data_IF_803662892547
#
_entry.id   IF_803662892547
#
_cell.length_a   1.000
_cell.length_b   1.000
_cell.length_c   1.000
_cell.angle_alpha   90.00
_cell.angle_beta   90.00
_cell.angle_gamma   90.00
#
_symmetry.space_group_name_H-M   'P 1'
#
loop_
_entity.id
_entity.type
_entity.pdbx_description
1 polymer ?
#
# COMPACT_ATOMS: atom_id res chain seq x y z
N UNK A 1 -8.95 -6.38 10.25
CA UNK A 1 -8.30 -5.19 9.65
C UNK A 1 -9.39 -4.47 8.72
N UNK A 2 -9.36 -3.06 8.42
CA UNK A 2 -10.48 -2.59 7.58
C UNK A 2 -10.51 -2.98 6.57
N UNK A 3 -11.36 -2.83 5.36
CA UNK A 3 -11.32 -3.02 3.58
C UNK A 3 -9.65 -1.47 3.60
N UNK A 4 -9.22 -2.06 2.36
CA UNK A 4 -8.34 -1.04 1.60
C UNK A 4 -8.79 0.41 1.62
N UNK A 5 -10.00 0.13 0.59
CA UNK A 5 -10.13 1.89 0.52
C UNK A 5 -10.65 2.78 2.30
N UNK A 6 -11.07 2.10 3.00
CA UNK A 6 -11.56 2.40 4.52
C UNK A 6 -9.99 3.09 5.03
N UNK A 7 -8.80 2.48 5.03
CA UNK A 7 -7.56 2.64 5.89
C UNK A 7 -7.08 3.90 4.92
N UNK A 8 -7.32 3.64 3.56
CA UNK A 8 -6.73 4.64 2.76
C UNK A 8 -7.64 5.97 3.04
N UNK A 9 -8.98 6.43 3.26
CA UNK A 9 -9.97 7.23 3.50
C UNK A 9 -9.29 7.52 5.25
N UNK A 10 -9.30 6.83 5.99
CA UNK A 10 -8.89 7.00 7.49
C UNK A 10 -8.06 7.89 7.51
N UNK A 11 -6.91 6.97 6.74
CA UNK A 11 -4.95 8.10 6.74
C UNK A 11 -5.18 9.20 6.30
N UNK A 12 -5.85 9.43 5.34
CA UNK A 12 -6.41 10.89 4.59
C UNK A 12 -6.86 12.00 5.62
N UNK A 13 -7.80 11.20 5.96
CA UNK A 13 -7.97 12.40 7.07
C UNK A 13 -7.25 12.32 8.42
N UNK A 14 -6.63 11.52 8.99
CA UNK A 14 -5.84 11.96 9.95
C UNK A 14 -4.79 13.14 9.67
N UNK A 15 -4.02 12.90 8.40
CA UNK A 15 -3.30 13.68 7.67
C UNK A 15 -3.66 15.45 7.19
N UNK A 16 -5.12 15.06 6.81
CA UNK A 16 -5.74 16.69 6.93
C UNK A 16 -6.35 16.91 8.45
N UNK A 17 -6.32 16.29 9.51
CA UNK A 17 -6.35 16.71 11.03
C UNK A 17 -4.80 17.14 11.67
N UNK A 18 -3.76 16.82 11.38
CA UNK A 18 -2.83 17.44 11.65
C UNK A 18 -2.60 19.03 11.65
N UNK A 19 -2.03 19.58 12.76
CA UNK A 19 -1.75 20.99 12.92
C UNK A 19 -1.24 21.52 11.52
N UNK A 20 -0.46 20.43 11.04
CA UNK A 20 0.91 21.05 9.67
C UNK A 20 -0.20 20.66 8.41
N UNK A 21 -1.49 20.86 8.46
CA UNK A 21 -2.46 20.80 7.46
C UNK A 21 -1.65 21.49 5.95
N UNK A 22 -0.97 22.73 6.14
CA UNK A 22 -0.74 22.98 4.70
C UNK A 22 0.65 22.10 4.03
N UNK A 23 1.51 21.46 4.69
CA UNK A 23 2.60 20.94 4.46
C UNK A 23 2.12 19.30 4.20
N UNK A 24 1.16 18.76 4.67
CA UNK A 24 1.04 17.11 4.75
C UNK A 24 -0.53 17.40 3.37
N UNK A 25 -0.83 18.68 2.93
CA UNK A 25 -1.77 18.85 2.19
C UNK A 25 -1.66 17.97 1.15
N UNK A 26 -0.66 17.76 0.18
CA UNK A 26 -0.15 17.55 -1.08
C UNK A 26 -0.46 15.50 -0.31
N UNK A 27 0.03 15.11 0.48
CA UNK A 27 -0.32 13.69 1.24
C UNK A 27 -1.70 13.58 0.95
N UNK A 28 -2.63 14.05 1.62
CA UNK A 28 -4.33 14.02 2.08
C UNK A 28 -4.68 13.96 0.59
N UNK A 29 -4.19 15.00 -0.32
CA UNK A 29 -4.99 14.55 -1.57
C UNK A 29 -4.80 13.66 -2.83
N UNK A 30 -3.42 13.19 -2.39
CA UNK A 30 -3.28 11.86 -3.20
C UNK A 30 -3.90 10.47 -2.68
N UNK A 31 -4.27 10.47 -1.33
CA UNK A 31 -4.75 9.16 -0.48
C UNK A 31 -5.82 9.40 -0.53
N UNK A 32 -6.83 10.90 -0.89
CA UNK A 32 -8.57 11.06 -1.16
C UNK A 32 -8.92 10.53 -2.55
N UNK A 33 -8.03 11.21 -3.58
CA UNK A 33 -8.55 10.35 -4.69
C UNK A 33 -8.12 8.92 -4.60
N UNK A 34 -6.80 8.15 -4.08
CA UNK A 34 -7.24 6.91 -4.24
C UNK A 34 -8.38 6.01 -3.74
N UNK A 35 -8.60 6.59 -2.47
CA UNK A 35 -9.98 6.15 -1.36
C UNK A 35 -10.95 6.48 -1.95
N UNK A 36 -10.85 7.55 -2.96
CA UNK A 36 -12.75 7.83 -4.07
C UNK A 36 -12.57 6.77 -5.55
N UNK A 37 -11.75 5.99 -5.45
CA UNK A 37 -11.93 4.81 -7.20
C UNK A 37 -12.65 4.28 -6.84
N UNK A 38 -13.88 4.15 -6.94
CA UNK A 38 -14.80 2.93 -7.01
C UNK A 38 -14.43 1.84 -7.85
N UNK A 39 -14.42 2.28 -9.12
CA UNK A 39 -14.11 1.33 -10.41
C UNK A 39 -13.29 1.83 -11.56
N UNK A 40 -12.70 1.14 -12.08
CA UNK A 40 -11.76 1.40 -13.69
C UNK A 40 -13.11 0.95 -14.69
N UNK A 41 -13.32 1.27 -16.05
CA UNK A 41 -14.12 0.09 -17.10
C UNK A 41 -12.77 -0.07 -18.15
N UNK A 42 -13.06 -1.31 -17.97
CA UNK A 42 -11.78 -1.52 -19.23
C UNK A 42 -12.79 -2.29 -19.72
N UNK A 43 -12.99 -2.45 -21.63
CA UNK A 43 -13.44 -3.16 -22.52
C UNK A 43 -12.55 -3.37 -23.44
N UNK A 44 -11.70 -5.16 -23.20
CA UNK A 44 -10.50 -5.27 -24.14
C UNK A 44 -11.53 -5.84 -25.43
N UNK A 45 -12.59 -6.73 -25.12
CA UNK A 45 -12.93 -7.27 -26.67
C UNK A 45 -13.59 -6.33 -27.54
N UNK A 46 -13.75 -4.98 -27.40
CA UNK A 46 -14.02 -3.89 -28.14
C UNK A 46 -13.26 -3.72 -28.95
N UNK A 47 -11.91 -3.99 -29.27
CA UNK A 47 -10.87 -3.82 -30.36
C UNK A 47 -10.19 -4.94 -30.88
N UNK A 48 -10.82 -6.04 -30.11
CA UNK A 48 -10.34 -7.62 -30.32
C UNK A 48 -11.23 -7.99 -31.81
N UNK A 49 -10.83 -8.04 -33.18
CA UNK A 49 -11.43 -8.18 -34.13
C UNK A 49 -11.73 -9.64 -34.15
N UNK A 50 -10.99 -10.43 -33.72
CA UNK A 50 -10.52 -12.30 -33.43
C UNK A 50 -12.16 -12.81 -32.66
N UNK A 51 -12.70 -11.94 -31.91
CA UNK A 51 -13.66 -12.25 -30.49
C UNK A 51 -14.60 -12.88 -31.74
N UNK A 52 -15.21 -14.13 -31.10
CA UNK A 52 -16.31 -14.50 -32.02
C UNK A 52 -15.95 -15.65 -33.15
N UNK A 53 -14.70 -16.03 -32.76
CA UNK A 53 -14.27 -16.76 -34.21
C UNK A 53 -14.05 -18.51 -33.47
N UNK A 54 -13.44 -18.49 -32.16
CA UNK A 54 -13.06 -19.35 -31.19
C UNK A 54 -13.33 -19.60 -29.95
N UNK A 55 -14.72 -20.07 -29.80
CA UNK A 55 -15.30 -20.59 -28.36
C UNK A 55 -14.02 -20.87 -27.37
N UNK A 56 -13.20 -21.53 -27.39
CA UNK A 56 -12.57 -21.87 -26.16
C UNK A 56 -12.07 -20.22 -25.91
N UNK A 57 -11.38 -19.24 -26.98
CA UNK A 57 -11.31 -18.36 -27.10
C UNK A 57 -11.35 -17.46 -26.29
N UNK A 58 -12.77 -17.34 -27.03
CA UNK A 58 -13.45 -16.34 -26.63
C UNK A 58 -13.77 -16.55 -25.09
N UNK A 59 -14.01 -17.72 -24.58
CA UNK A 59 -14.36 -17.86 -23.06
C UNK A 59 -12.95 -17.45 -22.34
N UNK A 60 -11.88 -17.63 -22.75
CA UNK A 60 -10.80 -17.05 -22.41
C UNK A 60 -10.81 -15.31 -22.01
N UNK A 61 -11.31 -14.91 -23.32
CA UNK A 61 -10.80 -13.13 -23.43
C UNK A 61 -12.22 -12.71 -22.67
N UNK A 62 -13.21 -13.47 -22.54
CA UNK A 62 -14.26 -13.11 -21.52
C UNK A 62 -13.92 -13.12 -19.83
N UNK A 63 -13.09 -14.21 -19.76
CA UNK A 63 -13.00 -14.31 -18.31
C UNK A 63 -11.60 -13.06 -17.91
N UNK A 64 -10.91 -13.03 -18.82
CA UNK A 64 -9.54 -12.25 -19.02
C UNK A 64 -10.46 -10.97 -18.92
N UNK A 65 -11.36 -10.53 -19.63
CA UNK A 65 -12.56 -9.50 -19.61
C UNK A 65 -12.79 -8.62 -17.95
N UNK A 66 -13.22 -9.49 -17.78
CA UNK A 66 -13.49 -9.28 -16.08
C UNK A 66 -12.18 -9.27 -15.28
N UNK A 67 -11.50 -10.12 -14.65
CA UNK A 67 -10.14 -9.81 -14.53
C UNK A 67 -9.27 -8.24 -14.70
N UNK A 68 -9.62 -8.25 -15.88
CA UNK A 68 -8.55 -6.82 -16.26
C UNK A 68 -8.90 -5.29 -15.53
N UNK A 69 -10.42 -4.94 -15.43
CA UNK A 69 -10.71 -3.96 -14.97
C UNK A 69 -10.52 -3.67 -13.45
N UNK A 70 -10.53 -4.87 -12.41
CA UNK A 70 -10.44 -4.96 -11.32
C UNK A 70 -8.99 -4.85 -11.18
N UNK A 71 -8.04 -5.43 -11.74
CA UNK A 71 -6.66 -5.07 -11.27
C UNK A 71 -6.25 -3.54 -11.78
N UNK A 72 -6.69 -3.26 -12.98
CA UNK A 72 -6.20 -2.30 -13.58
C UNK A 72 -6.92 -0.72 -12.50
N UNK A 73 -8.08 -1.04 -11.28
CA UNK A 73 -8.33 -0.30 -10.40
C UNK A 73 -7.70 -0.36 -9.29
N UNK A 74 -6.98 -1.37 -9.29
CA UNK A 74 -5.79 -1.72 -8.08
C UNK A 74 -4.92 -1.37 -8.43
N UNK A 75 -3.96 -1.49 -9.42
CA UNK A 75 -3.05 -0.54 -9.78
C UNK A 75 -3.28 0.84 -9.95
N UNK A 76 -4.52 1.51 -10.24
CA UNK A 76 -4.45 2.66 -10.18
C UNK A 76 -4.75 3.29 -8.54
N UNK A 77 -5.30 3.07 -7.57
CA UNK A 77 -5.37 3.13 -6.31
C UNK A 77 -3.73 2.55 -5.74
N UNK A 78 -3.32 2.11 -6.41
CA UNK A 78 -1.85 2.08 -5.74
C UNK A 78 -0.71 2.82 -5.87
N UNK A 79 -0.66 3.39 -7.58
CA UNK A 79 -0.34 4.67 -7.94
C UNK A 79 0.00 5.89 -7.50
N UNK A 80 -1.81 6.25 -7.31
CA UNK A 80 -1.84 7.27 -6.42
C UNK A 80 -1.52 7.20 -5.07
N UNK A 81 -1.22 5.97 -4.29
CA UNK A 81 -0.67 5.80 -2.87
C UNK A 81 0.42 5.92 -2.75
N UNK A 82 1.10 5.37 -3.72
CA UNK A 82 2.80 5.33 -3.97
C UNK A 82 3.12 7.23 -4.44
N UNK A 83 2.24 7.61 -5.07
CA UNK A 83 2.42 8.94 -5.22
C UNK A 83 2.18 10.09 -3.52
N UNK A 84 1.15 9.41 -2.99
CA UNK A 84 0.86 9.90 -1.38
C UNK A 84 2.55 9.60 -0.66
N UNK A 85 3.32 8.47 -0.80
CA UNK A 85 4.23 8.08 -0.52
C UNK A 85 5.53 9.04 -0.72
N UNK A 86 5.48 8.89 -2.06
CA UNK A 86 6.65 10.12 -2.90
C UNK A 86 6.49 11.75 -1.78
N UNK A 87 5.12 11.99 -1.57
CA UNK A 87 4.64 13.36 -1.01
C UNK A 87 5.47 13.03 0.26
N UNK A 88 5.40 12.07 0.95
CA UNK A 88 5.59 11.79 2.63
C UNK A 88 7.10 12.03 2.35
N UNK A 89 8.12 11.49 1.95
CA UNK A 89 9.02 11.42 1.98
C UNK A 89 9.99 12.96 1.20
N UNK A 90 9.50 13.44 1.02
CA UNK A 90 9.73 14.54 0.65
C UNK A 90 9.58 15.75 1.26
N UNK A 91 8.50 15.49 2.38
CA UNK A 91 7.95 16.31 3.31
C UNK A 91 9.44 15.84 4.68
N UNK A 92 9.23 14.49 4.91
CA UNK A 92 9.73 13.98 6.00
C UNK A 92 11.05 13.70 6.04
N UNK A 93 12.13 14.45 4.56
CA UNK A 93 13.29 13.76 4.40
C UNK A 93 14.55 12.76 5.04
N UNK A 94 14.24 11.63 4.99
CA UNK A 94 14.36 10.28 5.76
C UNK A 94 16.48 10.44 5.77
N UNK A 95 17.18 10.21 6.19
CA UNK A 95 18.36 10.08 6.58
C UNK A 95 19.14 9.35 5.80
N UNK A 96 20.23 10.12 4.86
CA UNK A 96 20.90 9.28 3.61
C UNK A 96 21.39 7.72 4.45
N UNK A 97 21.09 7.09 3.69
CA UNK A 97 22.36 5.73 3.61
C UNK A 97 22.96 5.83 3.70
N UNK A 98 24.20 5.65 4.91
CA UNK A 98 25.78 5.50 4.97
C UNK A 98 27.00 4.96 4.34
N UNK A 99 26.26 4.39 3.43
CA UNK A 99 26.71 3.60 1.97
C UNK A 99 26.49 4.61 1.31
N UNK A 100 27.49 5.32 0.62
CA UNK A 100 27.07 6.45 -0.67
C UNK A 100 26.60 5.38 -1.59
N UNK A 101 27.01 4.66 -1.84
CA UNK A 101 26.43 3.86 -3.24
C UNK A 101 25.26 3.29 -3.33
N UNK A 102 24.96 3.25 -2.23
CA UNK A 102 23.38 2.54 -1.55
C UNK A 102 21.67 3.55 -1.44
N UNK A 103 22.76 5.11 -1.58
CA UNK A 103 21.70 6.02 -2.18
C UNK A 103 20.33 6.18 -2.53
N UNK A 104 19.42 6.75 -2.11
CA UNK A 104 18.28 6.98 -3.26
C UNK A 104 17.14 7.08 -2.06
N UNK A 105 16.27 8.13 -2.87
CA UNK A 105 15.01 8.49 -2.02
C UNK A 105 14.08 7.07 -1.23
N UNK A 106 13.90 6.23 -1.94
CA UNK A 106 13.09 4.81 -1.33
C UNK A 106 14.22 4.15 -0.36
N UNK A 107 15.60 3.65 -1.08
CA UNK A 107 16.21 3.09 -0.01
C UNK A 107 16.62 3.89 1.24
N UNK A 108 17.04 5.16 1.23
CA UNK A 108 17.00 6.02 2.41
C UNK A 108 15.70 5.98 3.50
N UNK A 109 14.75 5.92 3.04
CA UNK A 109 13.47 5.59 3.39
C UNK A 109 13.22 4.20 4.42
N UNK A 110 13.52 3.40 3.95
CA UNK A 110 13.74 2.16 4.29
C UNK A 110 14.57 1.75 4.87
N UNK A 111 15.94 2.41 4.85
CA UNK A 111 16.87 1.98 6.13
C UNK A 111 16.66 3.04 7.23
N UNK A 112 15.79 4.21 6.99
CA UNK A 112 15.76 4.69 8.24
C UNK A 112 14.49 3.95 9.38
N UNK A 113 13.24 3.28 8.01
CA UNK A 113 12.42 2.75 8.66
C UNK A 113 12.94 0.95 9.60
N UNK A 114 14.34 0.97 9.01
CA UNK A 114 14.69 -0.30 9.71
C UNK A 114 14.86 -0.19 11.26
N UNK A 115 15.19 0.80 11.83
CA UNK A 115 16.04 1.39 12.94
C UNK A 115 14.08 1.36 13.70
N UNK A 116 13.18 1.37 13.33
CA UNK A 116 12.18 0.69 14.17
C UNK A 116 12.19 -0.21 15.37
N UNK A 117 12.17 -0.69 16.43
CA UNK A 117 12.28 -1.70 17.50
C UNK A 117 10.75 -2.20 16.74
N UNK A 118 10.93 -3.71 17.63
CA UNK A 118 9.41 -4.10 16.79
C UNK A 118 8.16 -3.59 18.38
N UNK A 119 8.40 -3.22 19.13
CA UNK A 119 7.47 -2.90 20.27
C UNK A 119 6.71 -1.46 19.65
N UNK A 120 7.79 -0.36 18.84
CA UNK A 120 7.20 0.78 18.57
C UNK A 120 6.35 0.78 16.77
N UNK A 121 6.78 -0.76 16.21
CA UNK A 121 6.18 -0.79 14.71
C UNK A 121 4.96 -1.25 14.46
N UNK A 122 4.18 -1.28 13.55
CA UNK A 122 2.71 -1.86 13.35
C UNK A 122 2.93 -3.13 13.12
N UNK A 123 2.62 -4.04 14.01
CA UNK A 123 2.49 -5.35 13.41
C UNK A 123 1.93 -6.26 12.89
N UNK A 124 0.66 -5.48 11.86
CA UNK A 124 0.37 -6.38 10.63
C UNK A 124 1.46 -5.56 9.24
N UNK A 125 2.05 -4.69 9.67
CA UNK A 125 3.49 -4.69 8.48
C UNK A 125 4.24 -6.08 8.38
N UNK A 126 4.25 -6.83 9.36
CA UNK A 126 4.42 -8.21 9.04
C UNK A 126 3.71 -9.25 8.58
N UNK A 127 3.07 -9.07 8.76
CA UNK A 127 1.99 -9.92 7.96
C UNK A 127 1.53 -10.06 6.53
N UNK A 128 1.77 -8.36 6.36
CA UNK A 128 1.71 -8.16 4.97
C UNK A 128 2.51 -8.22 4.09
N UNK A 129 4.00 -8.15 5.19
CA UNK A 129 5.08 -8.18 4.14
C UNK A 129 5.38 -9.78 3.52
N UNK A 130 5.01 -10.42 4.66
CA UNK A 130 4.79 -12.49 4.53
C UNK A 130 3.68 -12.68 2.99
N UNK A 131 2.57 -12.02 3.66
CA UNK A 131 1.51 -12.26 2.66
C UNK A 131 1.95 -11.95 1.18
N UNK A 132 2.22 -10.37 0.76
CA UNK A 132 3.38 -9.94 -0.46
C UNK A 132 4.02 -11.33 -0.91
N UNK A 133 4.81 -11.98 -0.15
CA UNK A 133 6.40 -12.31 -0.73
C UNK A 133 5.15 -14.08 -1.29
N UNK A 134 4.68 -14.41 -0.64
CA UNK A 134 3.39 -15.46 -0.79
C UNK A 134 2.81 -15.56 -1.68
N UNK A 135 2.21 -14.27 -2.47
CA UNK A 135 1.55 -14.19 -3.29
C UNK A 135 2.60 -14.18 -4.46
N UNK A 136 3.47 -13.20 -4.64
CA UNK A 136 4.69 -12.79 -5.64
C UNK A 136 5.58 -14.53 -5.98
N UNK A 137 5.04 -15.15 -4.99
CA UNK A 137 5.81 -16.45 -5.29
C UNK A 137 5.06 -17.76 -6.20
N UNK A 138 3.83 -17.34 -6.44
CA UNK A 138 2.41 -17.81 -6.91
C UNK A 138 2.30 -17.50 -8.10
N UNK A 139 3.01 -15.93 -9.12
CA UNK A 139 2.82 -15.25 -9.39
C UNK A 139 4.03 -15.46 -10.84
N UNK A 140 3.78 -15.59 -11.37
CA UNK A 140 5.30 -15.54 -12.94
C UNK A 140 5.57 -14.16 -12.90
N UNK A 141 7.23 -13.68 -13.26
CA UNK A 141 7.81 -12.45 -12.84
C UNK A 141 7.95 -11.46 -12.07
N UNK A 142 7.51 -11.93 -11.10
CA UNK A 142 8.01 -11.43 -9.81
C UNK A 142 8.53 -11.82 -8.94
N UNK A 143 10.05 -12.87 -9.27
CA UNK A 143 10.94 -13.36 -8.72
C UNK A 143 12.40 -12.25 -8.14
N UNK A 144 12.29 -10.84 -8.67
CA UNK A 144 12.83 -9.96 -7.98
C UNK A 144 12.30 -9.40 -6.84
N UNK A 145 11.22 -9.50 -6.55
CA UNK A 145 10.14 -8.88 -5.83
C UNK A 145 10.28 -9.88 -4.72
N UNK A 146 10.54 -11.15 -4.79
CA UNK A 146 11.03 -12.22 -3.67
C UNK A 146 11.99 -11.80 -3.04
N UNK A 147 13.44 -11.65 -3.96
CA UNK A 147 14.68 -11.27 -4.12
C UNK A 147 14.78 -10.40 -2.90
N UNK A 148 14.10 -9.16 -3.13
CA UNK A 148 13.91 -7.96 -2.65
C UNK A 148 13.68 -8.04 -1.00
N UNK A 149 12.51 -8.79 -0.78
CA UNK A 149 12.09 -9.43 0.72
C UNK A 149 13.20 -10.17 1.64
N UNK A 150 13.90 -11.01 1.10
CA UNK A 150 15.48 -11.51 1.39
C UNK A 150 16.14 -10.80 2.20
N UNK A 151 16.13 -8.62 2.07
CA UNK A 151 17.24 -7.71 2.37
C UNK A 151 17.16 -7.66 3.90
N UNK A 152 16.15 -8.24 4.39
CA UNK A 152 15.65 -8.14 5.94
C UNK A 152 17.35 -7.35 7.19
N UNK A 153 18.65 -7.94 5.94
CA UNK A 153 19.87 -7.56 7.19
C UNK A 153 19.76 -6.10 6.67
N UNK A 154 19.12 -5.51 5.75
CA UNK A 154 19.83 -4.19 5.07
C UNK A 154 18.56 -3.18 5.60
N UNK A 155 17.62 -3.53 5.76
CA UNK A 155 16.19 -3.09 6.11
C UNK A 155 14.86 -3.38 6.85
N UNK A 156 15.46 -4.21 7.50
CA UNK A 156 14.79 -5.01 8.74
C UNK A 156 13.93 -5.02 8.33
N UNK A 157 12.49 -5.40 10.00
CA UNK A 157 10.94 -6.19 9.15
C UNK A 157 10.52 -5.05 8.69
N UNK A 158 10.45 -3.60 9.28
CA UNK A 158 9.92 -2.53 9.16
C UNK A 158 9.92 -2.33 7.46
N UNK A 159 11.38 -2.06 7.20
CA UNK A 159 11.68 -1.24 5.58
C UNK A 159 11.79 -2.31 4.79
N UNK A 160 12.10 -3.64 5.22
CA UNK A 160 12.22 -4.18 3.69
C UNK A 160 10.93 -4.99 2.49
N UNK A 161 9.69 -4.53 3.31
CA UNK A 161 8.18 -4.66 2.76
C UNK A 161 8.46 -3.35 1.71
N UNK A 162 8.95 -2.04 1.93
CA UNK A 162 8.38 -1.66 1.25
C UNK A 162 9.66 -1.54 -0.11
N UNK A 163 10.79 -1.87 0.21
CA UNK A 163 11.69 -2.18 -0.72
C UNK A 163 11.46 -3.11 -1.77
N UNK A 164 10.80 -3.80 -1.85
CA UNK A 164 9.78 -5.25 -2.83
C UNK A 164 8.78 -4.34 -2.89
N UNK A 165 8.27 -3.91 -2.78
CA UNK A 165 6.80 -3.06 -3.38
C UNK A 165 7.66 -1.96 -4.08
N UNK A 166 8.54 -0.92 -3.91
CA UNK A 166 9.15 -0.52 -5.00
C UNK A 166 10.07 -1.45 -6.23
N UNK A 167 10.34 -2.47 -5.92
CA UNK A 167 10.47 -3.57 -7.29
C UNK A 167 9.47 -3.60 -8.10
N UNK A 168 8.22 -4.01 -7.27
CA UNK A 168 6.60 -4.18 -8.12
C UNK A 168 6.34 -3.01 -8.81
N UNK A 169 6.69 -1.82 -7.92
CA UNK A 169 6.54 -0.59 -8.68
C UNK A 169 7.17 0.31 -10.24
N UNK A 170 8.71 -1.01 -9.79
CA UNK A 170 9.54 -0.27 -10.98
C UNK A 170 9.55 -1.25 -12.30
N UNK A 171 8.49 -2.72 -12.34
CA UNK A 171 7.83 -3.64 -13.02
C UNK A 171 6.85 -2.68 -13.87
N UNK A 172 5.83 -2.40 -13.24
CA UNK A 172 5.15 -1.35 -13.72
C UNK A 172 5.45 -0.42 -14.61
N UNK A 173 6.43 1.19 -14.01
CA UNK A 173 6.73 2.03 -14.79
C UNK A 173 7.77 1.76 -15.75
N UNK A 174 8.17 0.44 -15.74
CA UNK A 174 9.41 -0.18 -17.12
C UNK A 174 8.35 -0.64 -17.84
N UNK A 175 6.78 -0.94 -17.78
CA UNK A 175 6.56 -1.88 -18.90
C UNK A 175 6.96 -3.42 -18.74
N UNK A 176 7.55 -3.91 -17.54
CA UNK A 176 7.99 -5.31 -17.29
C UNK A 176 6.98 -6.33 -16.61
N UNK A 177 6.01 -5.39 -16.16
CA UNK A 177 4.77 -6.16 -15.30
C UNK A 177 3.88 -6.95 -16.30
N UNK A 178 3.75 -8.11 -16.20
CA UNK A 178 2.33 -9.00 -16.64
C UNK A 178 1.43 -8.59 -16.10
N UNK A 179 0.44 -8.70 -17.58
CA UNK A 179 -1.05 -8.34 -16.24
C UNK A 179 -1.56 -9.81 -16.28
N UNK A 180 -2.89 -10.04 -15.60
CA UNK A 180 -3.43 -11.14 -14.70
C UNK A 180 -4.03 -11.52 -16.32
N UNK A 181 -3.90 -13.29 -15.93
CA UNK A 181 -4.74 -14.27 -16.75
C UNK A 181 -5.40 -15.01 -16.37
N UNK A 182 -6.84 -15.77 -16.80
CA UNK A 182 -7.30 -16.28 -15.71
C UNK A 182 -6.93 -17.56 -15.70
N UNK A 183 -6.85 -18.18 -14.67
CA UNK A 183 -7.07 -20.02 -14.50
C UNK A 183 -6.85 -20.89 -15.60
N UNK A 184 -5.96 -21.89 -15.25
CA UNK A 184 -6.26 -23.10 -16.60
C UNK A 184 -7.66 -23.68 -16.61
N UNK A 185 -8.77 -23.33 -16.22
CA UNK A 185 -10.19 -23.63 -16.19
C UNK A 185 -11.17 -22.53 -16.49
N UNK A 186 -10.65 -20.89 -17.14
CA UNK A 186 -11.40 -19.83 -17.77
C UNK A 186 -11.27 -19.11 -16.36
N UNK A 187 -11.72 -19.65 -15.15
CA UNK A 187 -11.96 -18.88 -13.92
C UNK A 187 -11.33 -17.50 -13.91
N UNK A 188 -11.99 -16.31 -13.80
CA UNK A 188 -11.16 -14.81 -13.36
C UNK A 188 -10.61 -14.89 -12.13
N UNK A 189 -9.83 -15.60 -11.50
CA UNK A 189 -9.28 -15.74 -10.67
C UNK A 189 -7.25 -15.27 -11.09
N UNK A 190 -7.00 -14.58 -10.49
CA UNK A 190 -5.64 -14.26 -10.01
C UNK A 190 -5.09 -13.59 -9.10
N UNK A 191 -3.69 -14.39 -8.69
CA UNK A 191 -2.92 -14.03 -7.60
C UNK A 191 -2.43 -12.27 -7.73
N UNK A 192 -1.72 -12.13 -8.58
CA UNK A 192 -1.50 -10.90 -9.24
C UNK A 192 -2.55 -9.54 -8.24
N UNK A 193 -3.94 -9.79 -8.41
CA UNK A 193 -4.79 -8.27 -8.20
C UNK A 193 -4.97 -8.51 -6.22
N UNK A 194 -4.40 -9.21 -5.68
CA UNK A 194 -4.07 -9.36 -4.52
C UNK A 194 -2.64 -8.71 -3.77
N UNK A 195 -1.82 -9.44 -4.82
CA UNK A 195 -0.08 -8.75 -4.48
C UNK A 195 -0.77 -7.42 -4.36
N UNK A 196 -1.11 -6.90 -5.65
CA UNK A 196 -1.06 -5.47 -5.54
C UNK A 196 -1.68 -4.50 -4.17
N UNK A 197 -2.95 -5.24 -3.93
CA UNK A 197 -3.46 -4.90 -2.57
C UNK A 197 -2.98 -4.77 -1.25
N UNK A 198 -2.03 -6.18 -1.23
CA UNK A 198 -0.74 -6.00 0.13
C UNK A 198 -0.08 -5.15 -0.07
N UNK A 199 0.57 -4.82 -1.72
CA UNK A 199 1.37 -4.04 -1.64
C UNK A 199 1.02 -2.65 -1.35
N UNK A 200 -0.05 -1.93 -1.50
CA UNK A 200 -0.88 -0.97 -1.50
C UNK A 200 -0.52 -0.47 0.12
N UNK A 201 -1.22 -1.87 1.04
CA UNK A 201 -1.60 -1.64 2.26
C UNK A 201 0.08 -1.40 2.71
N UNK A 202 1.26 -2.10 2.36
CA UNK A 202 2.12 -1.89 2.87
C UNK A 202 2.80 -0.77 2.57
N UNK A 203 2.98 0.37 1.44
CA UNK A 203 3.04 1.40 1.26
C UNK A 203 1.96 2.33 2.60
N UNK A 204 0.98 2.29 2.99
CA UNK A 204 -0.15 3.09 3.92
C UNK A 204 1.02 2.70 5.27
N UNK A 205 1.08 1.41 5.47
CA UNK A 205 1.83 1.60 6.65
C UNK A 205 3.53 2.01 6.87
N UNK A 206 4.06 2.04 5.66
CA UNK A 206 5.42 2.95 5.52
C UNK A 206 5.17 4.41 6.03
N UNK A 207 4.42 5.09 5.02
CA UNK A 207 3.65 6.37 5.37
C UNK A 207 3.28 6.33 7.01
N UNK A 208 2.44 5.83 7.16
CA UNK A 208 2.38 5.56 9.07
C UNK A 208 3.57 5.91 9.94
N UNK A 209 4.34 5.16 9.03
CA UNK A 209 5.82 4.73 10.40
C UNK A 209 6.24 6.12 9.81
N UNK A 210 6.71 6.26 8.68
CA UNK A 210 7.75 7.77 8.53
C UNK A 210 7.19 8.80 8.87
N UNK A 211 5.33 9.24 9.13
CA UNK A 211 4.85 10.27 10.36
C UNK A 211 5.25 9.88 12.01
N UNK A 212 5.54 8.88 12.07
CA UNK A 212 5.45 8.94 13.65
C UNK A 212 7.36 8.85 13.75
N UNK A 213 8.00 8.83 12.73
CA UNK A 213 9.71 9.37 13.08
C UNK A 213 9.75 10.41 12.68
N UNK A 214 8.90 11.30 12.14
CA UNK A 214 8.89 12.78 11.94
C UNK A 214 8.68 13.30 12.64
N UNK A 215 7.21 13.37 13.32
CA UNK A 215 6.74 13.82 14.87
C UNK A 215 8.00 13.89 15.70
N UNK A 216 8.42 14.67 16.30
CA UNK A 216 9.48 14.25 17.48
C UNK A 216 8.76 13.82 18.93
N UNK A 217 7.69 13.78 19.16
CA UNK A 217 6.86 13.60 19.73
C UNK A 217 5.39 13.36 19.75
N UNK A 218 5.11 12.17 19.24
CA UNK A 218 3.69 12.03 18.04
C UNK A 218 2.64 12.50 19.57
N UNK A 219 3.04 12.14 20.61
CA UNK A 219 1.66 11.50 21.48
C UNK A 219 1.36 12.94 22.15
N UNK A 220 1.93 14.23 21.53
CA UNK A 220 1.83 15.86 22.28
C UNK A 220 0.98 16.10 21.40
N UNK A 221 0.56 15.95 19.97
CA UNK A 221 -0.41 16.25 19.10
C UNK A 221 -1.76 15.26 19.00
N UNK A 222 -2.74 16.27 19.13
CA UNK A 222 -4.14 15.95 19.05
C UNK A 222 -4.58 15.76 17.42
N UNK A 223 -4.75 14.66 17.19
CA UNK A 223 -5.89 14.55 15.40
C UNK A 223 -7.18 14.38 15.76
N UNK A 224 -8.18 14.82 15.34
CA UNK A 224 -9.17 13.82 14.69
C UNK A 224 -9.29 13.10 13.58
N UNK A 225 -9.51 11.52 14.70
CA UNK A 225 -9.98 10.48 14.11
C UNK A 225 -11.10 10.18 13.39
N UNK A 226 -11.50 9.80 12.46
CA UNK A 226 -12.84 9.41 11.77
C UNK A 226 -12.19 8.57 11.03
N UNK A 227 -12.70 6.95 11.37
CA UNK A 227 -12.81 5.87 10.80
C UNK A 227 -14.04 5.81 9.93
N UNK A 228 -14.40 5.16 8.72
CA UNK A 228 -15.27 5.33 7.63
C UNK A 228 -15.98 4.12 8.58
N UNK A 229 -15.95 2.92 9.38
CA UNK A 229 -16.96 2.30 9.80
C UNK A 229 -17.36 2.55 11.35
N UNK A 230 -17.15 3.39 11.53
CA UNK A 230 -18.54 4.87 12.42
C UNK A 230 -17.48 4.13 13.83
N UNK A 231 -17.82 5.12 14.97
CA UNK A 231 -17.88 5.81 16.07
C UNK A 231 -16.34 5.46 17.02
N UNK A 232 -15.49 6.16 16.52
CA UNK A 232 -14.34 6.95 17.33
C UNK A 232 -13.91 8.15 16.14
N UNK A 233 -15.36 8.99 16.75
CA UNK A 233 -15.36 11.07 16.60
C UNK A 233 -14.52 11.77 18.05
N UNK A 234 -13.24 12.17 18.55
CA UNK A 234 -12.76 12.94 18.98
C UNK A 234 -11.07 12.60 18.61
N UNK A 235 -10.79 13.68 19.39
CA UNK A 235 -9.10 14.31 19.62
C UNK A 235 -8.85 12.66 20.19
N UNK A 236 -7.79 12.44 19.36
CA UNK A 236 -6.92 11.01 19.79
C UNK A 236 -5.15 11.80 19.62
N UNK A 237 -4.97 10.96 20.47
CA UNK A 237 -3.26 11.25 20.01
C UNK A 237 -2.59 10.84 18.48
N UNK A 238 -2.07 11.63 17.94
CA UNK A 238 -1.13 11.32 16.69
C UNK A 238 -0.80 9.98 16.61
N UNK A 239 0.42 9.14 17.29
CA UNK A 239 1.29 8.30 17.90
C UNK A 239 0.03 6.55 17.91
N UNK A 240 -1.22 6.98 18.27
CA UNK A 240 -2.40 6.17 18.37
C UNK A 240 -3.16 5.94 17.01
N UNK A 241 -3.38 7.09 17.02
CA UNK A 241 -4.37 7.17 15.05
C UNK A 241 -3.26 6.92 14.26
N UNK A 242 -1.78 6.92 14.09
CA UNK A 242 -1.47 6.22 12.65
C UNK A 242 -0.55 4.66 13.16
N UNK A 243 -1.02 4.04 14.50
CA UNK A 243 -0.38 2.90 15.19
C UNK A 243 -2.64 2.42 14.47
N UNK A 244 -3.11 2.93 14.76
CA UNK A 244 -4.26 2.59 14.94
C UNK A 244 -5.62 2.43 13.49
N UNK A 245 -5.13 3.36 12.48
CA UNK A 245 -6.21 3.59 11.14
C UNK A 245 -6.14 2.19 10.02
N UNK A 246 -5.86 1.31 10.12
CA UNK A 246 -5.91 0.09 9.28
C UNK A 246 -6.86 -0.69 10.64
N UNK A 247 -7.37 -0.48 11.98
CA UNK A 247 -8.01 -1.67 12.54
C UNK A 247 -9.44 -1.62 12.66
N UNK A 248 -10.08 -2.57 12.90
CA UNK A 248 -11.80 -2.43 13.00
C UNK A 248 -12.16 -1.65 14.74
N UNK A 249 -13.36 -0.91 14.61
CA UNK A 249 -13.55 -0.92 16.06
C UNK A 249 -13.59 -1.22 16.82
N UNK A 250 -13.84 -2.51 16.80
CA UNK A 250 -13.77 -3.35 18.19
C UNK A 250 -12.34 -3.78 18.79
N UNK A 251 -11.30 -3.70 17.80
CA UNK A 251 -9.92 -4.00 18.34
C UNK A 251 -9.17 -2.36 18.46
N UNK A 252 -9.97 -1.17 18.38
CA UNK A 252 -9.05 -0.42 18.66
C UNK A 252 -10.04 0.19 20.52
N UNK A 253 -11.02 0.26 20.66
CA UNK A 253 -11.33 -0.05 21.57
C UNK A 253 -10.81 -0.88 23.06
N UNK A 254 -10.62 -2.20 22.34
CA UNK A 254 -9.38 -2.91 23.57
C UNK A 254 -7.70 -2.63 23.48
N UNK A 255 -7.70 -2.08 23.10
CA UNK A 255 -6.02 -1.58 22.62
C UNK A 255 -6.28 -0.09 23.73
N UNK A 256 -7.26 0.95 23.09
CA UNK A 256 -7.20 1.82 24.07
C UNK A 256 -7.43 1.75 25.48
N UNK A 257 -8.15 0.40 26.40
CA UNK A 257 -8.36 -0.15 27.31
C UNK A 257 -6.79 -0.09 28.45
N UNK A 258 -6.36 -0.81 27.23
CA UNK A 258 -4.58 -1.39 27.66
C UNK A 258 -3.63 -0.21 28.03
N UNK A 259 -4.03 1.00 27.48
CA UNK A 259 -2.76 2.28 27.75
C UNK A 259 -2.98 3.17 28.80
#
# INVERSE_FOLDING_TARGET
MIQLNDHIATLSHVMFSTDDVVEWSGVYQWLQIAASIESVSLDTIKYNNSFGWCSPSDEFDLARDKLLPIFAEKLAIFNFVWGALESTIDIVKPPKNPDKSKRGKIRDACFWLSTFNRADSIPELLTETTMFRELAQQSIGYERVETRIGELKEFGVSGVGLYAVYELRNLFAHGSMEFPYPDGENNPVCPEISLVETATRIVLFSIQLLMLKHFPHPDDYEVFLTTVTGHIDGDIKLADALRMCHLEVNQLEAQLTLI
#
